data_IF_047661923709
#
_entry.id   IF_047661923709
#
_cell.length_a   1.000
_cell.length_b   1.000
_cell.length_c   1.000
_cell.angle_alpha   90.00
_cell.angle_beta   90.00
_cell.angle_gamma   90.00
#
_symmetry.space_group_name_H-M   'P 1'
#
loop_
_entity.id
_entity.type
_entity.pdbx_description
1 polymer ?
#
# COMPACT_ATOMS: atom_id res chain seq x y z
N UNK A 1 -45.25 16.95 34.14
CA UNK A 1 -45.31 16.82 32.79
C UNK A 1 -43.94 17.69 32.43
N UNK A 2 -43.45 18.37 32.85
CA UNK A 2 -42.63 19.31 32.60
C UNK A 2 -40.90 19.11 33.04
N UNK A 3 -40.74 17.86 34.38
CA UNK A 3 -39.88 17.75 34.49
C UNK A 3 -38.93 16.46 33.85
N UNK A 4 -39.99 15.96 33.76
CA UNK A 4 -39.65 14.65 32.53
C UNK A 4 -38.60 15.15 30.97
N UNK A 5 -39.53 15.99 30.58
CA UNK A 5 -39.01 16.62 29.20
C UNK A 5 -37.68 17.19 29.24
N UNK A 6 -37.33 18.07 30.34
CA UNK A 6 -35.82 18.65 30.70
C UNK A 6 -35.09 17.45 31.14
N UNK A 7 -35.18 16.26 31.28
CA UNK A 7 -34.39 14.67 31.90
C UNK A 7 -34.24 14.35 30.55
N UNK A 8 -35.15 14.27 29.60
CA UNK A 8 -35.08 13.72 28.16
C UNK A 8 -34.59 14.18 27.69
N UNK A 9 -34.25 16.11 27.09
CA UNK A 9 -33.79 16.82 26.06
C UNK A 9 -32.27 16.99 26.88
N UNK A 10 -31.65 16.34 28.17
CA UNK A 10 -30.38 16.33 28.88
C UNK A 10 -29.48 14.90 28.39
N UNK A 11 -30.36 13.67 28.46
CA UNK A 11 -29.97 12.48 28.07
C UNK A 11 -29.90 12.33 26.64
N UNK A 12 -30.29 12.86 25.80
CA UNK A 12 -30.44 13.34 24.15
C UNK A 12 -29.31 14.03 24.22
N UNK A 13 -28.68 15.46 24.45
CA UNK A 13 -27.59 16.29 24.25
C UNK A 13 -26.55 15.23 24.60
N UNK A 14 -26.62 14.53 25.54
CA UNK A 14 -25.01 13.98 26.25
C UNK A 14 -25.32 12.48 24.86
N UNK A 15 -25.98 12.19 24.67
CA UNK A 15 -26.20 11.20 23.85
C UNK A 15 -25.18 11.08 21.98
N UNK A 16 -25.93 12.87 22.09
CA UNK A 16 -25.13 13.42 20.84
C UNK A 16 -23.76 13.54 21.08
N UNK A 17 -23.63 14.43 22.28
CA UNK A 17 -21.92 14.44 22.30
C UNK A 17 -20.98 13.43 22.00
N UNK A 18 -21.25 12.35 23.05
CA UNK A 18 -20.46 11.01 23.26
C UNK A 18 -20.71 10.13 21.67
N UNK A 19 -21.56 10.57 20.47
CA UNK A 19 -21.39 10.04 19.50
C UNK A 19 -20.47 10.91 18.69
N UNK A 20 -20.85 12.13 18.81
CA UNK A 20 -19.63 13.41 18.36
C UNK A 20 -18.22 13.24 18.32
N UNK A 21 -17.91 12.27 20.22
CA UNK A 21 -16.46 11.90 20.03
C UNK A 21 -16.29 10.85 19.87
N UNK A 22 -17.00 9.70 19.76
CA UNK A 22 -16.70 8.69 19.57
C UNK A 22 -16.27 9.19 17.70
N UNK A 23 -17.18 9.67 16.86
CA UNK A 23 -16.16 10.02 15.81
C UNK A 23 -15.18 10.53 15.36
N UNK A 24 -14.91 11.69 16.29
CA UNK A 24 -13.57 12.20 16.38
C UNK A 24 -12.93 11.37 16.66
N UNK A 25 -12.59 10.47 17.82
CA UNK A 25 -12.08 9.31 17.97
C UNK A 25 -11.85 8.19 16.54
N UNK A 26 -12.56 7.90 15.96
CA UNK A 26 -12.47 6.97 14.69
C UNK A 26 -11.60 8.32 13.84
N UNK A 27 -11.91 9.27 13.41
CA UNK A 27 -11.69 10.53 12.71
C UNK A 27 -9.63 10.29 12.95
N UNK A 28 -9.32 10.21 14.28
CA UNK A 28 -8.40 10.94 14.38
C UNK A 28 -7.36 9.22 14.55
N UNK A 29 -7.76 8.03 14.79
CA UNK A 29 -7.29 7.05 15.01
C UNK A 29 -7.20 6.60 13.46
N UNK A 30 -7.95 6.95 12.18
CA UNK A 30 -7.70 7.49 10.52
C UNK A 30 -6.99 7.62 10.24
N UNK A 31 -6.63 9.05 10.33
CA UNK A 31 -5.30 9.96 10.28
C UNK A 31 -4.16 9.09 10.72
N UNK A 32 -4.06 8.83 12.09
CA UNK A 32 -2.54 8.06 12.12
C UNK A 32 -2.29 7.00 11.49
N UNK A 33 -3.22 5.87 11.09
CA UNK A 33 -2.76 4.99 10.49
C UNK A 33 -2.42 5.22 8.75
N UNK A 34 -3.85 6.37 8.55
CA UNK A 34 -3.01 7.00 6.96
C UNK A 34 -1.09 7.42 7.06
N UNK A 35 -0.99 8.25 8.41
CA UNK A 35 0.44 8.65 8.44
C UNK A 35 1.36 7.38 8.81
N UNK A 36 0.84 6.58 9.49
CA UNK A 36 1.55 5.17 9.71
C UNK A 36 2.08 4.61 8.65
N UNK A 37 1.55 4.38 7.55
CA UNK A 37 1.47 3.53 5.83
C UNK A 37 2.57 4.43 5.30
N UNK A 38 2.41 5.77 5.09
CA UNK A 38 3.32 6.35 4.13
C UNK A 38 4.51 6.41 5.04
N UNK A 39 5.01 6.56 6.95
CA UNK A 39 6.13 6.61 7.19
C UNK A 39 6.97 5.53 6.99
N UNK A 40 6.19 4.37 6.94
CA UNK A 40 7.01 3.04 6.21
C UNK A 40 7.39 2.62 5.40
N UNK A 41 6.90 3.44 3.97
CA UNK A 41 7.27 3.46 3.20
C UNK A 41 8.38 4.59 3.07
N UNK A 42 8.22 5.62 3.41
CA UNK A 42 9.72 6.90 3.78
C UNK A 42 10.59 6.17 4.41
N UNK A 43 10.05 5.24 5.44
CA UNK A 43 11.28 4.64 6.22
C UNK A 43 11.96 3.90 5.31
N UNK A 44 11.01 3.09 4.34
CA UNK A 44 11.76 2.04 3.66
C UNK A 44 12.44 2.75 2.59
N UNK A 45 11.93 4.04 1.76
CA UNK A 45 12.76 5.03 0.99
C UNK A 45 14.64 5.28 1.33
N UNK A 46 14.57 5.79 2.72
CA UNK A 46 15.96 5.93 3.18
C UNK A 46 16.92 5.03 3.63
N UNK A 47 15.84 3.94 3.71
CA UNK A 47 16.57 2.35 4.18
C UNK A 47 17.65 2.01 2.42
N UNK A 48 17.20 2.09 1.59
CA UNK A 48 17.03 1.47 0.42
C UNK A 48 19.19 1.93 0.42
N UNK A 49 19.68 0.37 -0.57
CA UNK A 49 21.09 0.08 -0.17
C UNK A 49 21.23 0.92 -1.36
N UNK A 50 22.36 2.07 -1.24
CA UNK A 50 23.21 2.76 -2.06
C UNK A 50 24.06 1.76 -2.65
N UNK A 51 23.87 0.73 -3.59
CA UNK A 51 25.25 -0.39 -3.85
C UNK A 51 25.27 -0.56 -5.41
N UNK A 52 26.31 0.77 -5.50
CA UNK A 52 27.45 0.26 -6.42
C UNK A 52 28.72 -0.47 -5.81
N UNK A 53 28.05 -1.89 -6.18
CA UNK A 53 29.08 -2.92 -6.54
C UNK A 53 30.01 -3.56 -5.01
N UNK A 54 29.20 -4.71 -4.85
CA UNK A 54 30.24 -5.82 -5.09
C UNK A 54 29.36 -7.06 -4.67
N UNK A 55 29.57 -8.25 -5.53
CA UNK A 55 28.60 -9.28 -5.43
C UNK A 55 29.53 -10.33 -4.45
N UNK A 56 29.23 -10.24 -3.54
CA UNK A 56 29.17 -11.29 -2.00
C UNK A 56 28.06 -11.61 -2.31
N UNK A 57 28.51 -12.68 -2.12
CA UNK A 57 26.98 -13.83 -1.29
C UNK A 57 26.99 -13.70 0.29
N UNK A 58 27.10 -12.19 0.82
CA UNK A 58 25.95 -12.10 1.66
C UNK A 58 24.67 -11.92 1.70
N UNK A 59 23.83 -12.92 2.78
CA UNK A 59 22.58 -12.65 2.74
C UNK A 59 22.25 -11.12 2.63
N UNK A 60 21.51 -10.81 1.53
CA UNK A 60 21.01 -10.04 1.10
C UNK A 60 19.65 -9.30 2.06
N UNK A 61 20.15 -7.97 2.73
CA UNK A 61 19.65 -7.90 4.17
C UNK A 61 18.53 -7.14 3.59
N UNK A 62 17.32 -7.45 3.81
CA UNK A 62 15.90 -7.93 3.41
C UNK A 62 15.31 -5.93 4.43
N UNK A 63 15.13 -5.51 4.00
CA UNK A 63 14.91 -3.67 4.72
C UNK A 63 13.61 -3.55 5.29
N UNK A 64 13.11 -4.87 4.70
CA UNK A 64 11.54 -4.83 5.22
C UNK A 64 11.55 -5.64 6.82
N UNK A 65 10.59 -5.04 7.66
CA UNK A 65 10.03 -5.79 8.91
C UNK A 65 8.84 -6.68 8.79
N UNK A 66 8.89 -7.56 8.19
CA UNK A 66 7.85 -8.85 7.35
C UNK A 66 6.69 -9.25 8.49
N UNK A 67 7.72 -9.43 10.06
CA UNK A 67 7.17 -9.48 10.56
C UNK A 67 5.76 -8.95 11.70
N UNK A 68 6.51 -7.75 11.29
CA UNK A 68 5.70 -6.46 11.88
C UNK A 68 4.77 -6.33 10.95
N UNK A 69 4.92 -5.72 9.85
CA UNK A 69 3.82 -5.93 8.32
C UNK A 69 3.00 -7.00 9.05
N UNK A 70 2.80 -8.07 8.55
CA UNK A 70 1.85 -9.28 9.32
C UNK A 70 1.40 -9.68 10.21
N UNK A 71 1.93 -8.65 11.28
CA UNK A 71 0.88 -9.38 12.23
C UNK A 71 -0.06 -8.16 12.36
N UNK A 72 0.70 -6.96 11.56
CA UNK A 72 -0.94 -6.02 11.06
C UNK A 72 -1.85 -6.46 10.16
N UNK A 73 -1.17 -6.84 9.37
CA UNK A 73 -2.59 -7.46 7.99
C UNK A 73 -1.43 -9.13 7.42
N UNK A 74 -2.34 -10.28 7.49
CA UNK A 74 -1.23 -11.58 7.32
C UNK A 74 -1.82 -11.27 5.56
N UNK A 75 -2.45 -10.87 4.88
CA UNK A 75 -2.79 -10.56 3.44
C UNK A 75 -0.66 -9.98 3.03
N UNK A 76 -0.48 -9.23 3.41
CA UNK A 76 1.15 -8.58 3.24
C UNK A 76 1.77 -10.12 3.02
N UNK A 77 1.99 -10.14 1.82
CA UNK A 77 3.13 -10.90 1.07
C UNK A 77 4.56 -10.43 0.66
N UNK A 78 4.38 -9.63 0.35
CA UNK A 78 5.72 -8.49 -0.66
C UNK A 78 5.72 -7.17 -0.59
N UNK A 79 6.98 -6.51 -0.74
CA UNK A 79 7.32 -5.05 -1.01
C UNK A 79 7.76 -4.79 -2.55
N UNK A 80 7.02 -3.76 -2.74
CA UNK A 80 7.85 -3.44 -4.57
C UNK A 80 8.21 -2.06 -4.25
N UNK A 81 9.46 -1.72 -4.48
CA UNK A 81 10.00 -0.28 -4.61
C UNK A 81 10.37 0.14 -6.20
N UNK A 82 10.53 0.86 -6.88
CA UNK A 82 11.60 1.43 -7.76
C UNK A 82 12.24 2.80 -7.05
N UNK A 83 13.39 2.51 -7.32
CA UNK A 83 14.42 3.37 -7.00
C UNK A 83 13.97 4.60 -7.35
N UNK A 84 14.45 6.39 -6.38
CA UNK A 84 14.05 7.50 -6.94
C UNK A 84 12.76 7.64 -7.32
N UNK A 85 11.45 7.05 -6.71
CA UNK A 85 9.91 7.16 -7.47
C UNK A 85 9.75 7.40 -6.03
N UNK A 86 8.54 7.46 -6.00
CA UNK A 86 7.69 7.36 -4.74
C UNK A 86 7.04 5.70 -4.39
N UNK A 87 6.91 5.19 -5.46
CA UNK A 87 6.61 3.66 -5.56
C UNK A 87 7.66 2.99 -4.38
N UNK A 88 7.21 3.06 -3.25
CA UNK A 88 7.23 1.83 -2.12
C UNK A 88 6.41 2.00 -1.25
N UNK A 89 5.69 0.39 -1.65
CA UNK A 89 4.82 -0.20 -0.79
C UNK A 89 4.56 -1.48 -0.85
N UNK A 90 4.08 -2.04 0.05
CA UNK A 90 3.20 -3.54 0.53
C UNK A 90 2.55 -4.25 -0.34
N UNK A 91 2.98 -5.20 -0.46
CA UNK A 91 1.93 -5.82 -1.90
C UNK A 91 0.99 -7.03 -1.14
N UNK A 92 -0.42 -6.88 -1.44
CA UNK A 92 -1.18 -7.32 -0.77
C UNK A 92 -2.16 -8.68 -1.56
N UNK A 93 -2.76 -9.44 -0.83
CA UNK A 93 -3.22 -10.45 -1.89
C UNK A 93 -4.21 -10.81 -0.97
N UNK A 94 -5.44 -11.00 -1.48
CA UNK A 94 -6.66 -11.61 -0.56
C UNK A 94 -6.57 -12.83 -1.05
N UNK A 95 -7.02 -14.23 -0.18
CA UNK A 95 -7.55 -15.37 -0.23
C UNK A 95 -8.86 -15.47 -0.69
N UNK A 96 -9.46 -16.06 -2.07
CA UNK A 96 -10.52 -16.80 -2.28
C UNK A 96 -11.49 -16.08 -2.93
N UNK A 97 -12.53 -16.75 -2.86
CA UNK A 97 -13.83 -16.31 -4.18
C UNK A 97 -14.78 -15.32 -4.10
N UNK A 98 -14.38 -14.79 -2.96
CA UNK A 98 -14.95 -13.64 -2.79
C UNK A 98 -15.04 -12.15 -2.89
N UNK A 99 -13.75 -11.47 -3.01
CA UNK A 99 -13.87 -10.40 -3.49
C UNK A 99 -11.99 -10.56 -3.76
N UNK A 100 -11.55 -10.92 -5.07
CA UNK A 100 -10.79 -10.41 -5.97
C UNK A 100 -9.73 -9.34 -5.74
N UNK A 101 -10.77 -8.12 -5.95
CA UNK A 101 -10.23 -6.81 -5.55
C UNK A 101 -10.73 -5.97 -4.56
N UNK A 102 -11.08 -6.51 -3.43
CA UNK A 102 -11.17 -6.20 -2.02
C UNK A 102 -10.14 -4.66 -1.76
N UNK A 103 -8.63 -5.19 -2.14
CA UNK A 103 -7.60 -4.18 -1.92
C UNK A 103 -7.41 -2.97 -2.92
N UNK A 104 -8.33 -2.83 -3.98
CA UNK A 104 -8.43 -2.13 -4.59
C UNK A 104 -9.21 -0.42 -3.52
N UNK A 105 -10.28 -0.95 -2.84
CA UNK A 105 -10.77 0.18 -1.51
C UNK A 105 -10.43 0.08 -0.41
N UNK A 106 -9.14 -0.70 -0.23
CA UNK A 106 -9.06 -0.89 1.51
C UNK A 106 -7.51 -0.63 1.59
N UNK A 107 -7.00 0.12 2.55
CA UNK A 107 -5.32 0.40 2.65
C UNK A 107 -4.87 -1.21 3.47
N UNK A 108 -3.65 -0.94 3.76
CA UNK A 108 -2.43 -2.11 3.99
C UNK A 108 -3.22 -2.84 5.60
N UNK A 109 -3.84 -2.03 6.08
CA UNK A 109 -4.28 -2.64 7.57
C UNK A 109 -5.90 -3.21 7.43
N UNK A 110 -6.48 -3.22 6.30
CA UNK A 110 -7.64 -3.43 5.63
C UNK A 110 -8.92 -2.73 6.09
N UNK A 111 -8.63 -1.58 6.81
CA UNK A 111 -9.39 -0.30 6.69
C UNK A 111 -9.95 0.24 5.31
N UNK A 112 -11.39 0.65 4.82
CA UNK A 112 -11.53 1.32 4.05
C UNK A 112 -10.81 2.45 3.44
N UNK A 113 -10.35 2.40 2.14
CA UNK A 113 -9.97 3.82 1.79
C UNK A 113 -9.94 3.63 0.29
N UNK A 114 -10.40 4.75 -0.59
CA UNK A 114 -10.68 4.38 -1.70
C UNK A 114 -9.86 4.74 -2.66
N UNK A 115 -8.39 4.90 -2.00
CA UNK A 115 -6.93 4.94 -2.90
C UNK A 115 -6.67 3.23 -3.33
N UNK A 116 -7.13 2.54 -1.83
CA UNK A 116 -6.37 1.70 -2.14
C UNK A 116 -5.01 1.39 -1.62
N UNK A 117 -4.77 -0.35 -1.68
CA UNK A 117 -3.09 -0.52 -2.27
C UNK A 117 -2.70 -0.79 -2.88
N UNK A 118 -1.53 -1.24 -2.86
CA UNK A 118 -0.72 -2.08 -4.32
C UNK A 118 -1.51 -3.54 -4.30
N UNK A 119 -1.93 -4.94 -4.52
CA UNK A 119 -1.99 -5.74 -4.91
C UNK A 119 -2.51 -7.14 -6.35
N UNK A 120 -2.04 -7.91 -5.79
CA UNK A 120 -2.48 -8.99 -6.73
C UNK A 120 -3.76 -9.66 -6.50
N UNK A 121 -4.11 -10.36 -7.29
CA UNK A 121 -5.69 -11.51 -7.72
C UNK A 121 -4.70 -12.70 -7.09
N UNK A 122 -5.12 -13.54 -6.62
CA UNK A 122 -5.11 -15.06 -6.26
C UNK A 122 -5.10 -16.24 -7.35
N UNK A 123 -5.03 -15.61 -8.29
CA UNK A 123 -5.06 -16.47 -9.26
C UNK A 123 -3.53 -16.60 -9.87
N UNK A 124 -2.42 -15.58 -8.65
CA UNK A 124 -0.53 -15.47 -8.62
C UNK A 124 -0.56 -16.16 -7.45
N UNK A 125 0.41 -16.62 -7.21
CA UNK A 125 1.37 -17.29 -6.11
C UNK A 125 1.80 -16.37 -5.71
N UNK A 126 1.88 -16.31 -4.03
CA UNK A 126 2.42 -14.91 -3.41
C UNK A 126 3.90 -15.44 -3.43
N UNK A 127 4.82 -16.01 -4.42
CA UNK A 127 5.99 -16.42 -4.30
C UNK A 127 6.91 -15.79 -5.12
N UNK A 128 6.09 -15.32 -6.47
CA UNK A 128 6.47 -15.03 -7.69
C UNK A 128 6.65 -15.96 -8.46
N UNK A 129 6.64 -16.93 -8.27
CA UNK A 129 7.11 -18.38 -8.59
C UNK A 129 7.16 -18.31 -10.30
N UNK A 130 5.43 -17.72 -10.57
CA UNK A 130 4.59 -17.90 -11.73
C UNK A 130 5.13 -16.84 -12.92
N UNK A 131 4.86 -17.53 -14.27
CA UNK A 131 5.54 -16.73 -15.43
C UNK A 131 5.26 -15.35 -15.29
N UNK A 132 4.09 -15.22 -15.03
CA UNK A 132 3.42 -13.52 -14.93
C UNK A 132 3.04 -13.23 -13.31
N UNK A 133 3.24 -12.49 -12.54
CA UNK A 133 2.79 -11.68 -11.99
C UNK A 133 1.96 -10.39 -12.45
N UNK A 134 1.02 -9.86 -11.49
CA UNK A 134 0.38 -9.05 -12.04
C UNK A 134 0.04 -8.24 -10.99
N UNK A 135 0.63 -7.04 -10.83
CA UNK A 135 0.56 -6.32 -9.21
C UNK A 135 -0.68 -4.97 -9.97
N UNK A 136 -1.91 -4.71 -9.02
CA UNK A 136 -2.58 -3.42 -9.31
C UNK A 136 -2.29 -2.88 -8.08
N UNK A 137 -2.56 -1.39 -8.99
CA UNK A 137 -2.49 0.19 -8.10
C UNK A 137 -2.86 1.27 -8.31
N UNK A 138 -3.50 2.04 -7.96
CA UNK A 138 -4.46 3.41 -8.12
C UNK A 138 -3.73 4.18 -9.14
N UNK A 139 -4.22 4.70 -10.10
CA UNK A 139 -3.47 6.43 -10.53
C UNK A 139 -4.09 7.58 -9.78
N UNK A 140 -3.85 7.71 -8.74
CA UNK A 140 -4.10 8.43 -7.45
C UNK A 140 -3.57 10.25 -8.58
N UNK A 141 -4.80 11.32 -7.87
CA UNK A 141 -4.49 12.64 -8.69
C UNK A 141 -3.04 13.33 -7.86
N UNK A 142 -2.73 12.98 -6.79
CA UNK A 142 -1.73 13.11 -5.85
C UNK A 142 -0.43 12.75 -6.40
N UNK A 143 -0.15 12.05 -7.12
CA UNK A 143 0.69 11.35 -7.89
C UNK A 143 1.21 9.78 -7.03
N UNK A 144 0.66 9.80 -6.14
CA UNK A 144 0.80 8.25 -5.11
C UNK A 144 0.27 6.99 -6.19
N UNK A 145 0.42 6.10 -5.13
CA UNK A 145 0.59 4.60 -5.54
C UNK A 145 1.14 4.51 -6.99
N UNK A 146 0.33 3.79 -7.76
CA UNK A 146 1.04 3.51 -8.89
C UNK A 146 1.26 5.04 -10.11
N UNK A 147 0.60 6.08 -9.83
CA UNK A 147 0.23 7.32 -10.51
C UNK A 147 1.59 7.53 -11.23
N UNK A 148 3.06 7.26 -10.48
CA UNK A 148 4.63 7.90 -11.46
C UNK A 148 4.92 6.47 -12.22
N UNK A 149 3.88 5.53 -12.26
CA UNK A 149 4.14 4.49 -13.72
C UNK A 149 4.01 5.49 -14.73
N UNK A 150 3.10 6.36 -15.30
CA UNK A 150 2.57 6.85 -16.04
C UNK A 150 4.34 8.02 -16.77
N UNK A 151 5.22 8.06 -15.75
CA UNK A 151 6.24 8.73 -15.64
C UNK A 151 7.23 7.95 -16.77
N UNK A 152 7.38 6.78 -16.90
CA UNK A 152 7.60 5.83 -17.79
C UNK A 152 7.49 6.02 -19.36
N UNK A 153 6.14 6.74 -19.50
CA UNK A 153 6.27 6.90 -20.91
C UNK A 153 7.18 7.83 -21.48
N UNK A 154 7.77 8.73 -20.36
CA UNK A 154 9.16 9.48 -21.14
C UNK A 154 10.24 8.20 -21.47
N UNK A 155 11.24 8.70 -22.43
CA UNK A 155 11.77 7.92 -22.78
C UNK A 155 13.25 8.05 -21.05
N UNK A 156 14.02 9.42 -21.16
CA UNK A 156 14.57 9.36 -20.10
C UNK A 156 14.33 8.95 -18.66
N UNK A 157 12.71 9.15 -18.90
CA UNK A 157 12.50 8.44 -17.10
C UNK A 157 12.68 7.20 -17.25
N UNK A 158 12.52 6.29 -18.58
CA UNK A 158 12.38 4.49 -18.62
C UNK A 158 13.84 4.20 -18.37
N UNK A 159 14.76 5.00 -19.07
CA UNK A 159 16.28 5.04 -19.43
C UNK A 159 16.98 4.85 -17.97
N UNK A 160 16.43 5.85 -17.21
CA UNK A 160 17.15 5.88 -15.73
C UNK A 160 16.44 4.95 -14.68
N UNK A 161 14.95 4.44 -14.25
CA UNK A 161 14.68 3.53 -13.53
C UNK A 161 14.09 2.33 -14.21
N UNK A 162 15.48 1.60 -14.48
CA UNK A 162 15.03 0.28 -15.34
C UNK A 162 15.14 -0.49 -14.39
N UNK A 163 14.32 -0.85 -13.28
CA UNK A 163 14.90 -1.60 -12.40
C UNK A 163 13.27 -1.64 -10.94
N UNK A 164 13.37 -3.12 -10.86
CA UNK A 164 12.10 -2.73 -9.58
C UNK A 164 12.57 -3.97 -8.63
N UNK A 165 12.54 -3.96 -7.78
CA UNK A 165 13.13 -4.88 -6.35
C UNK A 165 11.78 -5.06 -5.93
N UNK A 166 11.74 -6.53 -5.66
CA UNK A 166 10.80 -7.10 -4.80
C UNK A 166 10.70 -7.56 -3.79
N UNK A 167 10.32 -7.49 -2.53
CA UNK A 167 11.20 -7.90 -1.16
C UNK A 167 9.85 -8.91 -1.23
N UNK A 168 10.80 -10.40 -0.77
CA UNK A 168 9.53 -11.36 0.23
C UNK A 168 10.49 -11.70 1.73
N UNK A 169 9.74 -11.79 2.49
CA UNK A 169 10.41 -12.10 3.33
C UNK A 169 12.21 -12.97 3.75
N UNK A 170 12.43 -14.09 2.47
CA UNK A 170 13.21 -14.66 2.72
C UNK A 170 14.50 -14.06 1.65
N UNK A 171 14.09 -13.17 0.70
CA UNK A 171 14.41 -12.83 -0.81
C UNK A 171 13.94 -11.90 -1.05
N UNK A 172 15.26 -11.08 -2.08
CA UNK A 172 15.00 -10.12 -3.08
C UNK A 172 14.73 -10.58 -4.37
N UNK A 173 13.96 -9.83 -4.77
CA UNK A 173 13.96 -9.93 -6.29
C UNK A 173 13.76 -8.71 -7.17
N UNK A 174 14.73 -8.88 -8.55
CA UNK A 174 15.31 -7.93 -9.31
C UNK A 174 14.20 -8.13 -10.65
N UNK A 175 14.09 -7.21 -11.16
CA UNK A 175 12.89 -7.09 -12.60
C UNK A 175 13.26 -6.09 -13.54
N UNK A 176 13.57 -6.51 -14.81
CA UNK A 176 14.42 -5.58 -15.28
C UNK A 176 12.88 -4.76 -16.33
N UNK A 177 12.61 -3.84 -16.07
CA UNK A 177 11.26 -3.22 -17.01
C UNK A 177 12.20 -3.08 -18.62
N UNK A 178 11.28 -4.12 -19.45
CA UNK A 178 11.69 -4.15 -20.83
C UNK A 178 10.42 -3.44 -21.84
N UNK A 179 9.34 -2.78 -21.21
CA UNK A 179 8.19 -2.23 -21.81
C UNK A 179 7.40 -1.33 -20.83
N UNK A 180 7.27 0.27 -21.27
CA UNK A 180 6.02 0.76 -20.40
C UNK A 180 5.31 1.38 -21.59
N UNK A 181 3.52 1.30 -21.59
CA UNK A 181 2.71 1.63 -22.71
C UNK A 181 1.92 2.25 -22.06
N UNK A 182 1.63 3.64 -22.29
CA UNK A 182 0.46 4.15 -21.66
C UNK A 182 -0.89 3.95 -22.86
N UNK A 183 -2.25 3.30 -21.70
CA UNK A 183 -2.94 2.68 -21.74
C UNK A 183 -4.53 3.66 -22.40
N UNK A 184 -4.44 4.70 -23.29
CA UNK A 184 -5.78 5.64 -23.22
C UNK A 184 -7.10 4.77 -22.62
N UNK A 185 -7.60 6.09 -22.45
CA UNK A 185 -9.40 5.00 -22.13
C UNK A 185 -9.96 5.58 -23.57
N UNK A 186 -10.03 5.76 -24.44
CA UNK A 186 -10.43 6.11 -25.57
C UNK A 186 -10.52 4.33 -26.30
N UNK A 187 -11.65 4.29 -26.17
CA UNK A 187 -12.13 2.74 -27.00
C UNK A 187 -13.11 3.37 -28.19
#
# INVERSE_FOLDING_TARGET
MMKTKKILVRSVLVLVALAALCACAWCVWYIIQYYQGQSFGDRMRANAPDDTGSFQLERVKIPVDFDELQAMNPDIYAWVTIPDTDISYAVLQRDGDDDQEYYSKHSENGAYYSGGSIFSQDYNQKDFSDPMTVLYGHNLRNGRMFAQLNDFSDAEVFEAHRYIYVYLPDRMLVYEIFAAYPHSNEH
#
